data_IF_746549547472
#
_entry.id   IF_746549547472
#
_cell.length_a   1.000
_cell.length_b   1.000
_cell.length_c   1.000
_cell.angle_alpha   90.00
_cell.angle_beta   90.00
_cell.angle_gamma   90.00
#
_symmetry.space_group_name_H-M   'P 1'
#
loop_
_entity.id
_entity.type
_entity.pdbx_description
1 polymer ?
#
# COMPACT_ATOMS: atom_id res chain seq x y z
N UNK A 1 7.14 -17.04 -18.35
CA UNK A 1 5.36 -16.85 -18.03
C UNK A 1 4.96 -16.59 -19.71
N UNK A 2 3.63 -17.07 -19.96
CA UNK A 2 2.79 -17.05 -21.18
C UNK A 2 1.85 -15.58 -21.10
N UNK A 3 2.24 -14.64 -22.15
CA UNK A 3 1.75 -13.45 -22.63
C UNK A 3 0.11 -13.87 -22.25
N UNK A 4 -0.34 -14.65 -22.65
CA UNK A 4 -1.95 -14.87 -22.43
C UNK A 4 -2.31 -14.76 -21.01
N UNK A 5 -1.86 -15.28 -20.46
CA UNK A 5 -1.63 -15.42 -18.60
C UNK A 5 -1.96 -13.66 -18.28
N UNK A 6 -0.87 -12.94 -18.30
CA UNK A 6 -0.57 -11.90 -18.10
C UNK A 6 -1.58 -10.92 -18.57
N UNK A 7 -2.09 -10.87 -20.02
CA UNK A 7 -3.59 -10.42 -20.61
C UNK A 7 -4.95 -10.50 -19.96
N UNK A 8 -4.78 -12.05 -19.28
CA UNK A 8 -6.09 -12.15 -18.88
C UNK A 8 -6.42 -11.54 -17.43
N UNK A 9 -5.15 -11.86 -16.74
CA UNK A 9 -5.41 -11.34 -15.38
C UNK A 9 -5.06 -9.83 -15.73
N UNK A 10 -4.14 -9.12 -15.98
CA UNK A 10 -4.79 -7.62 -16.64
C UNK A 10 -6.12 -7.34 -16.82
N UNK A 11 -6.64 -8.13 -17.96
CA UNK A 11 -8.27 -7.81 -17.70
C UNK A 11 -9.58 -7.44 -16.74
N UNK A 12 -9.23 -9.07 -16.25
CA UNK A 12 -9.70 -9.58 -14.85
C UNK A 12 -9.93 -8.19 -13.88
N UNK A 13 -8.04 -7.54 -13.18
CA UNK A 13 -8.13 -6.26 -12.45
C UNK A 13 -9.15 -5.35 -12.78
N UNK A 14 -8.88 -5.13 -14.50
CA UNK A 14 -9.35 -3.83 -14.79
C UNK A 14 -10.95 -4.32 -14.54
N UNK A 15 -11.48 -5.30 -15.11
CA UNK A 15 -12.83 -5.25 -14.73
C UNK A 15 -13.28 -4.78 -13.75
N UNK A 16 -12.78 -5.98 -12.23
CA UNK A 16 -12.62 -5.63 -11.23
C UNK A 16 -12.85 -3.80 -10.12
N UNK A 17 -12.10 -2.90 -11.07
CA UNK A 17 -11.95 -1.80 -10.96
C UNK A 17 -12.90 -1.20 -11.18
N UNK A 18 -13.26 -1.47 -12.61
CA UNK A 18 -14.54 -0.53 -13.18
C UNK A 18 -15.76 -1.04 -12.39
N UNK A 19 -16.04 -2.16 -11.90
CA UNK A 19 -17.37 -2.83 -11.22
C UNK A 19 -17.45 -2.06 -9.84
N UNK A 20 -16.15 -1.79 -9.41
CA UNK A 20 -15.89 -1.20 -8.14
C UNK A 20 -16.31 0.09 -7.80
N UNK A 21 -16.12 0.78 -9.53
CA UNK A 21 -16.21 2.67 -9.58
C UNK A 21 -17.95 2.71 -9.04
N UNK A 22 -18.38 1.60 -9.45
CA UNK A 22 -20.47 1.65 -9.38
C UNK A 22 -21.18 0.60 -8.71
N UNK A 23 -20.08 -0.21 -7.75
CA UNK A 23 -20.96 -1.08 -7.27
C UNK A 23 -19.94 -1.24 -5.85
N UNK A 24 -20.97 -1.79 -4.55
CA UNK A 24 -20.07 -2.15 -3.22
C UNK A 24 -19.54 -3.61 -3.99
N UNK A 25 -18.48 -3.92 -3.22
CA UNK A 25 -17.88 -4.88 -3.35
C UNK A 25 -18.49 -6.52 -2.81
N UNK A 26 -19.56 -6.45 -2.06
CA UNK A 26 -19.79 -7.61 -1.56
C UNK A 26 -21.31 -7.46 -2.91
N UNK A 27 -21.84 -6.45 -3.44
CA UNK A 27 -22.93 -6.63 -4.37
C UNK A 27 -22.17 -7.48 -5.99
N UNK A 28 -20.83 -7.06 -6.27
CA UNK A 28 -20.36 -7.26 -7.25
C UNK A 28 -20.33 -8.73 -7.42
N UNK A 29 -20.44 -9.61 -8.41
CA UNK A 29 -20.42 -10.86 -8.94
C UNK A 29 -19.59 -11.47 -9.81
N UNK A 30 -19.17 -12.50 -9.91
CA UNK A 30 -18.22 -13.23 -10.85
C UNK A 30 -18.64 -12.74 -12.26
N UNK A 31 -19.70 -13.30 -12.41
CA UNK A 31 -20.22 -12.97 -13.66
C UNK A 31 -20.13 -11.70 -14.60
N UNK A 32 -20.33 -10.29 -13.64
CA UNK A 32 -20.08 -9.49 -14.13
C UNK A 32 -18.31 -8.81 -13.99
N UNK A 33 -18.09 -9.38 -13.06
CA UNK A 33 -16.34 -9.30 -13.92
C UNK A 33 -16.23 -9.84 -15.16
N UNK A 34 -16.32 -10.90 -15.07
CA UNK A 34 -16.16 -11.98 -16.32
C UNK A 34 -16.45 -11.20 -17.48
N UNK A 35 -17.72 -10.62 -17.22
CA UNK A 35 -18.43 -9.74 -18.42
C UNK A 35 -17.98 -8.52 -19.23
N UNK A 36 -17.39 -8.37 -18.09
CA UNK A 36 -16.69 -6.51 -18.35
C UNK A 36 -15.35 -7.27 -18.99
N UNK A 37 -14.51 -8.31 -18.02
CA UNK A 37 -13.03 -8.42 -19.13
C UNK A 37 -13.35 -9.89 -20.14
N UNK A 38 -14.23 -9.69 -20.49
CA UNK A 38 -14.22 -10.60 -21.64
C UNK A 38 -13.63 -12.11 -21.60
N UNK A 39 -14.16 -12.77 -20.53
CA UNK A 39 -13.91 -13.94 -20.04
C UNK A 39 -14.81 -15.01 -19.58
N UNK A 40 -14.57 -16.25 -19.54
CA UNK A 40 -15.50 -16.80 -19.23
C UNK A 40 -15.26 -17.08 -17.38
N UNK A 41 -15.97 -17.70 -16.52
CA UNK A 41 -16.04 -18.42 -15.34
C UNK A 41 -14.69 -19.44 -14.95
N UNK A 42 -14.79 -20.27 -16.25
CA UNK A 42 -13.84 -21.24 -15.86
C UNK A 42 -12.33 -20.54 -16.32
N UNK A 43 -12.81 -19.75 -16.61
CA UNK A 43 -10.97 -18.54 -16.86
C UNK A 43 -10.82 -17.76 -15.93
N UNK A 44 -11.69 -17.07 -15.09
CA UNK A 44 -11.56 -16.54 -13.71
C UNK A 44 -10.97 -17.46 -12.75
N UNK A 45 -11.55 -18.62 -12.67
CA UNK A 45 -11.40 -19.66 -11.73
C UNK A 45 -10.04 -20.50 -11.77
N UNK A 46 -9.44 -19.94 -12.84
CA UNK A 46 -8.05 -20.46 -13.66
C UNK A 46 -7.11 -19.47 -12.77
N UNK A 47 -7.28 -18.58 -12.67
CA UNK A 47 -6.28 -17.15 -11.72
C UNK A 47 -6.28 -16.95 -10.64
N UNK A 48 -7.89 -16.83 -10.42
CA UNK A 48 -8.43 -16.22 -9.13
C UNK A 48 -9.71 -17.36 -8.18
N UNK A 49 -9.32 -17.63 -7.00
CA UNK A 49 -10.10 -18.60 -6.91
C UNK A 49 -11.91 -17.75 -6.17
N UNK A 50 -11.13 -16.23 -5.86
CA UNK A 50 -12.44 -15.61 -5.40
C UNK A 50 -12.34 -14.14 -5.63
N UNK A 51 -13.62 -13.33 -5.68
CA UNK A 51 -13.33 -11.88 -5.83
C UNK A 51 -12.02 -11.46 -5.06
N UNK A 52 -11.80 -11.27 -3.73
CA UNK A 52 -10.77 -11.45 -2.73
C UNK A 52 -9.54 -10.79 -3.48
N UNK A 53 -9.20 -12.62 -3.73
CA UNK A 53 -8.17 -12.29 -4.40
C UNK A 53 -8.00 -11.19 -5.58
N UNK A 54 -8.63 -11.08 -6.27
CA UNK A 54 -8.63 -9.86 -7.22
C UNK A 54 -7.85 -8.57 -7.21
N UNK A 55 -9.13 -8.41 -5.87
CA UNK A 55 -7.92 -6.61 -5.11
C UNK A 55 -6.93 -6.88 -4.34
N UNK A 56 -6.63 -8.20 -3.45
CA UNK A 56 -5.18 -8.73 -2.99
C UNK A 56 -4.03 -8.61 -3.98
N UNK A 57 -4.29 -8.82 -5.51
CA UNK A 57 -3.35 -8.74 -6.32
C UNK A 57 -3.31 -7.55 -7.14
N UNK A 58 -4.43 -6.74 -6.81
CA UNK A 58 -4.06 -5.55 -7.46
C UNK A 58 -3.60 -4.48 -6.47
N UNK A 59 -3.60 -4.56 -5.20
CA UNK A 59 -2.78 -4.16 -3.91
C UNK A 59 -1.19 -4.55 -4.40
N UNK A 60 -1.11 -5.80 -4.38
CA UNK A 60 0.39 -6.31 -4.11
C UNK A 60 1.28 -5.75 -5.59
N UNK A 61 0.47 -4.99 -6.78
CA UNK A 61 1.03 -4.36 -7.69
C UNK A 61 1.29 -3.18 -7.50
N UNK A 62 0.25 -2.53 -6.36
CA UNK A 62 1.12 -1.03 -5.76
C UNK A 62 1.56 -1.22 -4.93
N UNK A 63 1.84 -2.15 -3.28
CA UNK A 63 3.19 -2.10 -3.32
C UNK A 63 4.62 -2.56 -3.99
N UNK A 64 4.28 -3.14 -4.50
CA UNK A 64 5.89 -4.00 -5.65
C UNK A 64 6.64 -1.88 -6.10
N UNK A 65 5.17 -1.46 -6.10
CA UNK A 65 5.84 0.00 -7.14
C UNK A 65 6.50 0.87 -5.59
N UNK A 66 6.06 0.73 -4.51
CA UNK A 66 6.29 1.44 -3.18
C UNK A 66 7.46 0.61 -2.69
N UNK A 67 7.56 -0.25 -2.80
CA UNK A 67 8.85 -0.86 -1.88
C UNK A 67 9.83 -0.52 -2.34
N UNK A 68 10.49 -0.12 -3.30
CA UNK A 68 12.00 0.42 -3.36
C UNK A 68 12.25 1.58 -2.78
N UNK A 69 11.14 2.67 -3.10
CA UNK A 69 10.95 3.91 -2.02
C UNK A 69 10.99 3.51 -0.75
N UNK A 70 10.93 2.97 -0.24
CA UNK A 70 10.67 2.30 1.32
C UNK A 70 11.73 1.96 2.03
N UNK A 71 12.57 1.52 0.85
CA UNK A 71 13.86 1.40 1.34
C UNK A 71 15.15 2.38 1.24
N UNK A 72 14.90 3.56 0.20
CA UNK A 72 15.50 4.46 0.26
C UNK A 72 15.19 5.34 1.80
N UNK A 73 13.84 5.70 1.61
CA UNK A 73 13.60 6.56 2.74
C UNK A 73 14.21 6.35 4.46
N UNK A 74 14.23 5.10 4.45
CA UNK A 74 15.22 4.27 5.83
C UNK A 74 16.79 4.59 6.27
N UNK A 75 17.10 4.45 4.62
CA UNK A 75 18.56 4.65 4.49
C UNK A 75 19.17 6.06 4.59
N UNK A 76 17.93 6.72 3.88
CA UNK A 76 18.66 8.12 3.91
C UNK A 76 17.20 9.28 4.12
N UNK A 77 17.12 9.69 5.48
CA UNK A 77 15.87 10.00 5.66
C UNK A 77 16.21 11.27 4.86
N UNK A 78 17.15 11.95 4.84
CA UNK A 78 16.89 13.36 4.24
C UNK A 78 16.60 13.42 2.54
N UNK A 79 16.25 11.63 1.70
CA UNK A 79 15.81 12.45 0.77
C UNK A 79 14.28 11.88 0.77
N UNK A 80 13.60 12.07 2.14
CA UNK A 80 12.13 11.44 2.37
C UNK A 80 11.21 12.85 1.75
N UNK A 81 11.61 13.93 1.84
CA UNK A 81 10.66 14.70 0.66
C UNK A 81 10.25 14.45 -0.57
N UNK A 82 11.96 14.21 -1.19
CA UNK A 82 11.88 13.90 -2.90
C UNK A 82 11.12 12.57 -2.76
N UNK A 83 11.12 11.12 -2.11
CA UNK A 83 10.43 9.96 -1.84
C UNK A 83 8.85 10.34 -1.95
N UNK A 84 8.44 11.40 -1.42
CA UNK A 84 7.29 11.87 -1.27
C UNK A 84 6.46 12.44 -2.16
N UNK A 85 7.57 13.29 -3.19
CA UNK A 85 7.28 13.98 -4.25
C UNK A 85 6.49 13.06 -5.46
N UNK A 86 7.71 12.15 -5.41
CA UNK A 86 7.95 11.36 -6.57
C UNK A 86 6.72 10.00 -6.20
N UNK A 87 6.39 9.64 -5.51
CA UNK A 87 4.89 8.46 -5.06
C UNK A 87 4.17 9.53 -5.16
N UNK A 88 4.25 10.48 -5.08
CA UNK A 88 2.69 11.49 -5.13
C UNK A 88 2.45 11.46 -6.61
N UNK A 89 3.65 12.24 -7.12
CA UNK A 89 3.28 12.52 -8.58
C UNK A 89 3.00 10.99 -9.68
N UNK A 90 4.26 10.36 -9.14
CA UNK A 90 4.31 9.14 -9.95
C UNK A 90 3.23 7.54 -10.19
N UNK A 91 2.77 8.08 -8.62
CA UNK A 91 1.59 6.46 -8.25
C UNK A 91 0.81 7.23 -7.83
N UNK A 92 0.20 8.68 -7.04
CA UNK A 92 -0.64 8.33 -6.13
C UNK A 92 -1.69 9.45 -7.26
N UNK A 93 -1.37 10.62 -7.62
CA UNK A 93 -1.96 11.49 -8.54
C UNK A 93 -2.99 11.03 -9.78
N UNK A 94 -1.82 9.98 -10.95
CA UNK A 94 -2.14 9.28 -11.84
C UNK A 94 -3.47 8.36 -11.61
N UNK A 95 -3.65 7.76 -10.04
CA UNK A 95 -4.10 6.64 -10.03
C UNK A 95 -5.13 6.86 -8.64
N UNK A 96 -5.16 8.23 -8.50
CA UNK A 96 -5.99 9.06 -7.05
C UNK A 96 -7.62 7.71 -6.88
N UNK A 97 -8.74 7.98 -7.81
CA UNK A 97 -9.53 7.54 -7.53
C UNK A 97 -9.78 5.41 -7.41
N UNK A 98 -8.41 4.82 -8.13
CA UNK A 98 -8.18 3.76 -7.59
C UNK A 98 -7.45 3.54 -6.49
N UNK A 99 -6.14 4.18 -5.50
CA UNK A 99 -6.04 3.90 -4.62
C UNK A 99 -6.96 4.28 -3.62
N UNK A 100 -8.17 5.34 -3.84
CA UNK A 100 -9.08 5.51 -3.07
C UNK A 100 -10.33 4.53 -2.66
N UNK A 101 -10.39 3.96 -3.97
CA UNK A 101 -10.86 2.91 -3.86
C UNK A 101 -10.49 1.82 -2.85
N UNK A 102 -9.55 1.13 -3.37
CA UNK A 102 -8.23 0.47 -2.78
C UNK A 102 -8.64 0.34 -1.27
N UNK A 103 -8.38 1.95 -0.39
CA UNK A 103 -8.57 1.83 1.06
C UNK A 103 -9.58 1.92 1.27
N UNK A 104 -10.49 1.66 0.96
CA UNK A 104 -12.35 1.82 0.98
C UNK A 104 -11.45 0.41 2.65
N UNK A 105 -12.54 1.27 3.86
CA UNK A 105 -12.53 0.16 5.20
C UNK A 105 -12.86 -1.55 4.38
N UNK A 106 -13.92 -1.75 3.63
CA UNK A 106 -13.98 -2.94 3.21
C UNK A 106 -12.97 -3.59 2.96
N UNK A 107 -11.76 -3.30 2.83
CA UNK A 107 -10.91 -3.97 2.03
C UNK A 107 -9.88 -3.86 3.82
N UNK A 108 -10.26 -3.67 4.67
CA UNK A 108 -8.75 -3.13 5.90
C UNK A 108 -8.31 -4.59 5.99
N UNK A 109 -8.56 -5.45 6.19
CA UNK A 109 -7.96 -6.70 6.41
C UNK A 109 -7.01 -7.46 5.73
N UNK A 110 -7.31 -7.24 4.19
CA UNK A 110 -6.30 -7.90 3.18
C UNK A 110 -6.17 -6.75 1.60
N UNK A 111 -6.38 -5.95 1.98
CA UNK A 111 -6.36 -5.06 0.50
C UNK A 111 -5.18 -4.18 0.83
N UNK A 112 -5.04 -2.86 -0.03
CA UNK A 112 -4.20 -2.03 -0.21
C UNK A 112 -3.48 -1.67 1.42
N UNK A 113 -4.74 -1.16 2.30
CA UNK A 113 -3.95 -1.06 4.07
C UNK A 113 -3.35 -2.05 4.34
N UNK A 114 -3.54 -3.30 4.30
CA UNK A 114 -3.48 -4.22 5.08
C UNK A 114 -2.12 -4.47 4.67
N UNK A 115 -1.40 -4.75 3.78
CA UNK A 115 -0.55 -4.64 2.74
C UNK A 115 0.54 -3.23 3.33
N UNK A 116 0.30 -2.26 2.85
CA UNK A 116 0.82 -0.77 3.39
C UNK A 116 1.28 -1.13 4.85
N UNK A 117 0.72 -1.43 5.98
CA UNK A 117 1.06 -2.32 7.13
C UNK A 117 1.97 -2.61 7.32
N UNK A 118 1.76 -4.09 6.65
CA UNK A 118 2.72 -5.13 6.84
C UNK A 118 4.07 -4.85 6.15
N UNK A 119 4.23 -3.69 4.99
CA UNK A 119 5.57 -3.26 4.42
C UNK A 119 5.79 -1.72 5.33
N UNK A 120 5.32 -1.43 5.55
CA UNK A 120 6.05 -0.47 6.83
C UNK A 120 6.67 -1.07 7.95
N UNK A 121 5.98 -2.13 8.40
CA UNK A 121 6.41 -2.86 9.66
C UNK A 121 7.74 -3.75 9.35
N UNK A 122 7.55 -3.90 8.33
CA UNK A 122 8.50 -5.10 7.98
C UNK A 122 10.25 -4.44 7.69
N UNK A 123 9.71 -3.00 6.78
CA UNK A 123 10.96 -2.20 6.60
C UNK A 123 11.62 -2.06 7.72
N UNK A 124 10.43 -1.12 8.76
CA UNK A 124 11.05 -0.75 10.09
C UNK A 124 11.65 -1.84 10.77
N UNK A 125 11.22 -3.03 10.95
CA UNK A 125 11.79 -4.13 11.60
C UNK A 125 13.62 -4.60 10.90
N UNK A 126 13.28 -4.23 9.66
CA UNK A 126 14.89 -4.81 9.17
C UNK A 126 15.49 -3.72 9.36
N UNK A 127 15.56 -2.50 9.37
CA UNK A 127 16.12 -1.11 9.67
C UNK A 127 16.38 -1.35 10.88
N UNK A 128 15.65 -1.37 11.91
CA UNK A 128 16.03 -1.24 13.17
C UNK A 128 15.52 -2.34 14.37
N UNK A 129 17.22 -3.62 13.87
CA UNK A 129 17.20 -4.54 14.24
C UNK A 129 17.83 -4.94 15.84
N UNK A 130 18.08 -3.65 16.46
CA UNK A 130 18.52 -3.96 17.98
C UNK A 130 17.64 -3.04 18.75
N UNK A 131 17.22 -2.09 18.15
CA UNK A 131 16.17 -1.51 19.43
C UNK A 131 15.21 -2.52 20.30
N UNK A 132 15.09 -2.14 21.27
CA UNK A 132 13.90 -2.93 22.49
C UNK A 132 13.07 -2.30 22.06
N UNK A 133 12.29 -3.47 21.92
CA UNK A 133 10.43 -2.93 22.16
C UNK A 133 10.34 -2.40 20.62
N UNK A 134 11.38 -2.94 19.58
CA UNK A 134 11.05 -2.85 18.11
C UNK A 134 9.32 -3.17 17.18
N UNK A 135 8.98 -4.43 18.12
CA UNK A 135 7.90 -5.16 17.59
C UNK A 135 6.40 -3.85 17.18
N UNK A 136 6.32 -3.32 18.71
CA UNK A 136 5.12 -2.61 19.02
C UNK A 136 5.75 -1.39 18.40
N UNK A 137 6.88 -0.74 18.15
CA UNK A 137 7.10 0.71 17.54
C UNK A 137 6.81 0.55 16.06
N UNK A 138 7.32 -0.55 15.81
CA UNK A 138 6.86 -1.22 14.62
C UNK A 138 5.65 -0.73 13.99
N UNK A 139 4.67 -1.82 14.70
CA UNK A 139 3.03 -1.39 14.69
C UNK A 139 3.06 0.37 14.99
N UNK A 140 2.94 0.90 16.06
CA UNK A 140 2.91 2.75 16.24
C UNK A 140 3.39 3.13 14.78
N UNK A 141 4.58 2.94 14.43
CA UNK A 141 4.92 3.72 13.20
C UNK A 141 4.27 3.24 12.06
N UNK A 142 3.72 1.73 11.94
CA UNK A 142 3.04 1.72 10.76
C UNK A 142 1.54 2.29 10.72
N UNK A 143 1.23 2.37 11.83
CA UNK A 143 0.15 2.77 12.04
C UNK A 143 -0.19 4.38 12.19
N UNK A 144 0.49 4.77 12.22
CA UNK A 144 0.77 6.63 11.96
C UNK A 144 1.03 6.99 10.47
N UNK A 145 1.69 5.96 10.08
CA UNK A 145 2.31 6.30 8.18
C UNK A 145 1.14 6.26 7.48
N UNK A 146 0.03 4.91 8.31
CA UNK A 146 -1.34 4.31 7.28
C UNK A 146 -2.22 5.69 8.13
N UNK A 147 -2.36 6.27 8.96
CA UNK A 147 -3.26 7.65 9.22
C UNK A 147 -3.01 8.70 8.11
N UNK A 148 -1.63 8.96 8.03
CA UNK A 148 -1.47 10.30 7.08
C UNK A 148 -1.89 9.67 6.03
N UNK A 149 -1.40 8.68 5.31
CA UNK A 149 -2.19 8.34 3.75
C UNK A 149 -3.49 8.58 3.46
N UNK A 150 -4.19 8.08 4.54
CA UNK A 150 -5.44 8.27 4.94
C UNK A 150 -6.20 9.49 4.75
N UNK A 151 -5.25 10.43 5.48
CA UNK A 151 -5.41 11.99 5.89
C UNK A 151 -5.84 12.26 4.69
N UNK A 152 -4.49 12.12 3.82
CA UNK A 152 -4.17 12.90 2.61
C UNK A 152 -5.13 12.70 1.37
N UNK A 153 -5.45 11.15 1.44
CA UNK A 153 -7.00 10.81 0.18
C UNK A 153 -7.83 11.19 0.64
N UNK A 154 -8.18 11.62 1.78
CA UNK A 154 -9.50 12.22 2.57
C UNK A 154 -9.24 13.54 2.43
N UNK A 155 -8.32 13.77 1.52
CA UNK A 155 -8.35 15.52 2.31
C UNK A 155 -8.29 16.53 3.12
N UNK A 156 -8.33 15.42 3.96
CA UNK A 156 -9.31 16.08 5.72
C UNK A 156 -7.62 16.97 6.03
N UNK A 157 -6.68 17.40 5.66
CA UNK A 157 -5.01 18.20 6.21
C UNK A 157 -4.27 18.01 5.93
N UNK A 158 -3.00 18.60 4.81
CA UNK A 158 -2.25 18.73 3.99
C UNK A 158 -1.14 19.25 4.99
N UNK A 159 -1.10 20.49 5.67
CA UNK A 159 -0.67 21.33 6.63
C UNK A 159 -0.13 20.37 7.97
N UNK A 160 -1.15 20.06 8.55
CA UNK A 160 -1.00 19.06 9.72
C UNK A 160 -0.19 17.84 9.71
N UNK A 161 -0.28 17.05 8.67
CA UNK A 161 -0.25 15.88 8.12
C UNK A 161 1.60 16.06 8.10
N UNK A 162 2.31 17.05 7.50
CA UNK A 162 3.60 17.43 7.11
C UNK A 162 3.92 17.79 8.64
N UNK A 163 3.58 18.21 9.59
CA UNK A 163 4.19 19.02 10.70
C UNK A 163 4.12 17.54 11.72
N UNK A 164 3.40 16.64 11.02
CA UNK A 164 3.19 15.03 12.50
C UNK A 164 4.30 14.64 11.68
N UNK A 165 4.48 13.80 10.55
CA UNK A 165 5.24 13.57 9.48
C UNK A 165 6.89 14.24 10.28
N UNK A 166 7.07 15.34 9.99
CA UNK A 166 8.71 16.00 10.32
C UNK A 166 8.43 15.72 11.73
N UNK A 167 7.83 16.03 12.64
CA UNK A 167 7.84 15.41 14.48
C UNK A 167 8.31 14.08 14.28
N UNK A 168 7.46 13.34 13.76
CA UNK A 168 7.97 11.89 14.06
C UNK A 168 9.81 11.48 13.32
N UNK A 169 9.97 11.82 12.12
CA UNK A 169 11.01 11.90 11.33
C UNK A 169 12.30 12.68 12.25
N UNK A 170 12.13 14.01 12.70
CA UNK A 170 13.23 14.37 13.81
C UNK A 170 13.27 13.92 15.21
N UNK A 171 12.47 13.58 15.60
CA UNK A 171 12.44 12.95 16.70
C UNK A 171 12.19 11.78 17.09
N UNK A 172 11.79 10.66 16.31
CA UNK A 172 11.82 9.39 16.77
C UNK A 172 13.08 8.86 15.94
N UNK A 173 13.38 9.17 14.74
CA UNK A 173 14.27 8.07 14.06
C UNK A 173 15.86 8.60 14.59
N UNK A 174 16.02 9.74 14.49
CA UNK A 174 17.20 10.32 15.68
C UNK A 174 17.60 9.53 16.31
N UNK A 175 16.39 9.31 17.76
CA UNK A 175 16.81 8.16 18.77
C UNK A 175 17.02 7.31 18.49
N UNK A 176 16.09 6.46 17.52
CA UNK A 176 16.34 4.72 16.98
C UNK A 176 17.87 5.31 16.44
N UNK A 177 17.98 5.90 15.36
CA UNK A 177 19.53 5.52 14.96
C UNK A 177 20.39 5.43 15.65
N UNK A 178 20.31 6.66 16.77
CA UNK A 178 21.62 6.81 18.11
C UNK A 178 21.34 4.93 18.64
N UNK A 179 20.28 4.59 19.62
CA UNK A 179 20.05 3.09 20.13
C UNK A 179 20.41 1.73 19.07
N UNK A 180 20.56 1.92 17.57
CA UNK A 180 20.94 0.90 16.87
C UNK A 180 22.07 0.89 16.38
N UNK A 181 22.74 1.86 16.77
CA UNK A 181 24.30 2.28 16.56
C UNK A 181 25.27 1.48 17.31
N UNK A 182 24.43 2.01 19.23
CA UNK A 182 25.54 2.06 20.56
C UNK A 182 25.25 0.56 20.69
N UNK A 183 24.45 -0.54 19.40
CA UNK A 183 24.77 -2.28 19.74
C UNK A 183 25.43 -2.81 18.78
N UNK A 184 25.97 -2.26 17.65
CA UNK A 184 26.41 -2.89 16.32
C UNK A 184 27.59 -2.87 16.67
N UNK A 185 28.95 -1.63 17.92
CA UNK A 185 30.12 -2.10 18.49
C UNK A 185 29.95 -3.24 19.63
#
# INVERSE_FOLDING_TARGET
MDRRIIKTKTNIKKAMLVCLASHYFSDITIDAVCKEAQCSRSTFYAHYDNKKEVIDAISEEIIEQIRPYMKQTFEKPEDFVTVIDTLSNQLYQPHKDVIKLLLDPEFRDFGLEAHLLTLFKEQFLQTFSHVNGRAILAEMYAACVLCNIQSIVENRSTKESQIVIETLKTTIFQVLQEQNQVKKS
#
